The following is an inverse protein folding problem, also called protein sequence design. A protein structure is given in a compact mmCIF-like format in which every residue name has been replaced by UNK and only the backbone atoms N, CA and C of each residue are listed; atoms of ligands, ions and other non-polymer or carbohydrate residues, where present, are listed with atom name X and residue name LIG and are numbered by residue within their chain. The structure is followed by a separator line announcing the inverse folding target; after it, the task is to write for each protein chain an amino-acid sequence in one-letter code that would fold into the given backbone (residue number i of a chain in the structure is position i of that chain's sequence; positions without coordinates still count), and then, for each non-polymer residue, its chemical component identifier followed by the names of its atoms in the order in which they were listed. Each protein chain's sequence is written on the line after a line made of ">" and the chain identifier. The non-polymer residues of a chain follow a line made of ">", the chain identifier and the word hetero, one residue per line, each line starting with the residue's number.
data_IF_764126787390
#
_entry.id   IF_764126787390
#
_cell.length_a   1.000
_cell.length_b   1.000
_cell.length_c   1.000
_cell.angle_alpha   90.00
_cell.angle_beta   90.00
_cell.angle_gamma   90.00
#
_symmetry.space_group_name_H-M   'P 1'
#
loop_
_entity.id
_entity.type
_entity.pdbx_description
1 polymer ?
#
# COMPACT_ATOMS: atom_id res chain seq x y z
N UNK A 1 17.34 10.10 10.20
CA UNK A 1 16.14 9.48 9.18
C UNK A 1 14.73 9.34 9.27
N UNK A 2 13.92 9.80 8.09
CA UNK A 2 12.35 9.64 9.00
C UNK A 2 11.99 8.04 9.20
N UNK A 3 11.82 8.25 10.56
CA UNK A 3 11.04 6.47 10.46
C UNK A 3 9.74 6.57 9.67
N UNK A 4 10.10 5.72 8.74
CA UNK A 4 9.22 5.16 7.72
C UNK A 4 7.94 4.35 8.39
N UNK A 5 6.82 4.63 8.33
CA UNK A 5 5.76 4.26 8.75
C UNK A 5 5.96 2.71 8.67
N UNK A 6 5.54 1.83 9.50
CA UNK A 6 5.90 0.68 9.32
C UNK A 6 4.52 0.00 8.11
N UNK A 7 5.52 -0.56 7.00
CA UNK A 7 5.45 -1.11 5.65
C UNK A 7 3.60 -1.79 6.41
N UNK A 8 2.21 -2.04 5.15
CA UNK A 8 1.36 -2.34 5.83
C UNK A 8 1.83 -3.77 4.89
N UNK A 9 0.77 -4.93 5.10
CA UNK A 9 1.01 -6.53 4.77
C UNK A 9 0.63 -6.62 2.97
N UNK A 10 -0.22 -4.93 2.60
CA UNK A 10 0.09 -5.23 1.00
C UNK A 10 0.98 -4.18 0.02
N UNK A 11 1.87 -3.36 1.17
CA UNK A 11 2.77 -2.74 0.61
C UNK A 11 4.30 -4.01 -0.21
N UNK A 12 4.83 -3.52 -1.69
CA UNK A 12 5.53 -4.51 -1.87
C UNK A 12 6.89 -3.62 -1.61
N UNK A 13 7.11 -2.51 -1.37
CA UNK A 13 8.53 -1.74 -0.95
C UNK A 13 7.94 -0.30 0.11
N UNK A 14 8.94 0.18 0.51
CA UNK A 14 8.65 0.97 1.11
C UNK A 14 8.18 2.72 0.64
N UNK A 15 7.87 3.20 1.28
CA UNK A 15 7.69 4.70 0.40
C UNK A 15 8.64 5.51 0.22
N UNK A 16 8.84 5.81 -1.25
CA UNK A 16 9.85 6.73 -1.90
C UNK A 16 10.94 5.64 -2.01
N UNK A 17 10.99 4.26 -2.32
CA UNK A 17 11.82 3.34 -2.62
C UNK A 17 11.68 4.13 -4.66
N UNK A 18 13.23 3.57 -5.02
CA UNK A 18 12.95 3.94 -6.40
C UNK A 18 12.81 2.94 -7.18
N UNK A 19 11.64 3.14 -8.24
CA UNK A 19 10.70 2.19 -8.88
C UNK A 19 9.42 1.49 -8.12
N UNK A 20 9.24 2.20 -7.16
CA UNK A 20 8.12 2.24 -6.37
C UNK A 20 6.98 3.12 -6.79
N UNK A 21 5.86 2.99 -6.68
CA UNK A 21 4.68 4.08 -6.75
C UNK A 21 3.63 3.71 -5.54
N UNK A 22 2.88 4.10 -5.42
CA UNK A 22 1.27 4.03 -4.83
C UNK A 22 0.60 3.70 -5.94
N UNK A 23 -0.22 2.52 -5.80
CA UNK A 23 -0.99 1.56 -6.30
C UNK A 23 -2.12 1.50 -5.45
N UNK A 24 -3.99 1.27 -6.43
CA UNK A 24 -4.98 1.04 -5.72
C UNK A 24 -4.58 -1.00 -4.57
N UNK A 25 -4.98 -0.86 -3.17
CA UNK A 25 -4.91 -1.77 -2.99
C UNK A 25 -5.88 -2.65 -3.52
N UNK A 26 -4.99 -4.23 -3.96
CA UNK A 26 -6.20 -4.97 -4.72
C UNK A 26 -7.07 -5.79 -3.50
N UNK A 27 -6.61 -5.36 -2.38
CA UNK A 27 -8.03 -6.18 -1.39
C UNK A 27 -9.13 -5.64 -1.45
N UNK A 28 -8.97 -4.39 -1.24
CA UNK A 28 -10.05 -3.76 -1.21
C UNK A 28 -10.72 -2.79 -2.03
N UNK A 29 -9.51 -2.93 -3.62
CA UNK A 29 -10.11 -2.21 -4.68
C UNK A 29 -10.01 -0.39 -3.93
N UNK A 30 -8.89 0.04 -3.71
CA UNK A 30 -9.20 1.42 -3.42
C UNK A 30 -10.21 1.71 -2.25
N UNK A 31 -10.86 0.89 -1.50
CA UNK A 31 -11.92 1.50 -0.52
C UNK A 31 -11.37 2.19 0.65
N UNK A 32 -10.45 1.61 1.63
CA UNK A 32 -9.55 1.34 2.96
C UNK A 32 -10.53 0.37 3.89
N UNK A 33 -11.18 -0.04 3.29
CA UNK A 33 -12.21 -1.31 3.59
C UNK A 33 -12.67 -2.45 3.87
N UNK A 34 -12.20 -3.50 4.01
CA UNK A 34 -13.34 -5.15 3.93
C UNK A 34 -13.53 -5.36 4.76
N UNK A 35 -15.03 -6.16 4.38
CA UNK A 35 -15.62 -6.81 4.84
C UNK A 35 -16.65 -5.66 5.94
N UNK A 36 -16.43 -4.48 6.14
CA UNK A 36 -17.19 -3.83 7.13
C UNK A 36 -16.06 -3.69 7.95
N UNK A 37 -14.61 -4.17 8.11
CA UNK A 37 -13.70 -3.66 8.82
C UNK A 37 -12.52 -2.60 7.98
N UNK A 38 -11.81 -2.29 8.86
CA UNK A 38 -10.44 -1.49 8.20
C UNK A 38 -9.86 -2.15 7.30
N UNK A 39 -9.54 -2.21 6.14
CA UNK A 39 -8.14 -2.66 5.31
C UNK A 39 -7.22 -3.23 5.94
N UNK A 40 -6.60 -4.42 6.79
CA UNK A 40 -5.56 -4.54 6.99
C UNK A 40 -4.10 -4.87 6.31
N UNK A 41 -4.23 -4.81 5.11
CA UNK A 41 -3.80 -5.13 3.15
C UNK A 41 -2.81 -3.73 3.34
N UNK A 42 -4.00 -2.75 3.73
CA UNK A 42 -3.45 -0.95 3.22
C UNK A 42 -3.77 -0.47 4.81
N UNK A 43 -3.68 -0.98 5.82
CA UNK A 43 -3.97 -0.20 7.06
C UNK A 43 -5.26 0.91 6.93
N UNK A 44 -5.99 0.47 5.91
CA UNK A 44 -7.18 2.12 5.88
C UNK A 44 -7.16 2.85 4.72
N UNK A 45 -5.78 3.02 4.00
CA UNK A 45 -5.71 4.18 3.46
C UNK A 45 -6.21 4.04 1.68
N UNK A 46 -6.09 2.65 1.48
CA UNK A 46 -7.13 2.27 0.18
C UNK A 46 -6.12 1.75 -0.83
N UNK A 47 -4.55 2.78 -0.58
CA UNK A 47 -3.44 2.57 -1.42
C UNK A 47 -2.47 1.63 -0.57
N UNK A 48 -1.67 1.03 -1.79
CA UNK A 48 -0.43 0.57 -1.06
C UNK A 48 0.79 0.57 -2.37
N UNK A 49 1.81 0.05 -1.82
CA UNK A 49 3.24 0.98 -2.28
C UNK A 49 3.46 -0.69 -3.46
N UNK A 50 3.47 -0.36 -4.75
CA UNK A 50 4.07 -1.98 -5.40
C UNK A 50 5.19 -0.95 -6.50
N UNK A 51 5.85 -1.93 -6.84
CA UNK A 51 7.04 -1.82 -8.25
C UNK A 51 6.48 -1.58 -9.19
N UNK A 52 6.75 0.01 -9.59
CA UNK A 52 6.32 0.42 -10.20
C UNK A 52 7.36 -0.01 -11.83
N UNK A 53 7.39 -1.27 -12.07
CA UNK A 53 8.18 -2.17 -13.00
C UNK A 53 8.15 -1.87 -14.43
N UNK A 54 8.08 -0.30 -15.29
CA UNK A 54 7.77 -0.03 -16.84
C UNK A 54 8.15 -1.35 -17.73
N UNK A 55 6.87 -2.19 -18.03
CA UNK A 55 7.23 -3.42 -19.42
C UNK A 55 8.03 -2.49 -20.55
#
# INVERSE_FOLDING_TARGET
>A
MAQQPPLNPGDEAEPGTPGSGEDLCPVCNGSGTKDGAKCEACGGTGKVIQGVGGG
#
